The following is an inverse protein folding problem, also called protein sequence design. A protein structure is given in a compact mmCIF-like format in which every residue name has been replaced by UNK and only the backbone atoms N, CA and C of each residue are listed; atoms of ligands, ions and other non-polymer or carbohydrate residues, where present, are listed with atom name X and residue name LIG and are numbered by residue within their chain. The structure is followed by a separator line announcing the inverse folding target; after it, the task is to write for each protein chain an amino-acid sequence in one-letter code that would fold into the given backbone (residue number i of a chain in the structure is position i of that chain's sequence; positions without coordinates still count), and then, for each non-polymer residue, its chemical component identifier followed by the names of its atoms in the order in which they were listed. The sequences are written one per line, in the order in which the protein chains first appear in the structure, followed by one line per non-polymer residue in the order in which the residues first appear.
data_IF_849577338498
#
_entry.id   IF_849577338498
#
_cell.length_a   1.000
_cell.length_b   1.000
_cell.length_c   1.000
_cell.angle_alpha   90.00
_cell.angle_beta   90.00
_cell.angle_gamma   90.00
#
_symmetry.space_group_name_H-M   'P 1'
#
loop_
_entity.id
_entity.type
_entity.pdbx_description
1 polymer ?
#
# COMPACT_ATOMS: atom_id res chain seq x y z
N UNK A 1 -40.69 29.52 -9.08
CA UNK A 1 -41.24 30.30 -8.13
C UNK A 1 -40.46 30.84 -7.01
N UNK A 2 -39.96 32.13 -6.56
CA UNK A 2 -39.95 32.15 -5.78
C UNK A 2 -40.38 33.17 -4.54
N UNK A 3 -40.40 32.44 -2.93
CA UNK A 3 -41.38 33.23 -2.10
C UNK A 3 -40.05 33.63 -0.62
N UNK A 4 -40.60 34.47 -0.43
CA UNK A 4 -39.90 35.26 0.47
C UNK A 4 -40.59 34.45 1.79
N UNK A 5 -39.46 34.03 2.80
CA UNK A 5 -39.85 33.44 4.01
C UNK A 5 -38.69 34.44 5.24
N UNK A 6 -39.06 34.15 6.82
CA UNK A 6 -38.49 34.73 7.68
C UNK A 6 -38.10 33.51 8.59
N UNK A 7 -36.55 33.80 8.78
CA UNK A 7 -35.99 32.23 9.47
C UNK A 7 -34.94 33.51 10.81
N UNK A 8 -34.91 32.82 11.59
CA UNK A 8 -33.84 32.65 12.52
C UNK A 8 -32.75 32.01 12.50
N UNK A 9 -31.28 32.39 11.98
CA UNK A 9 -30.07 31.78 11.76
C UNK A 9 -29.20 32.22 13.27
N UNK A 10 -28.28 30.92 13.74
CA UNK A 10 -27.23 30.96 14.24
C UNK A 10 -25.97 31.84 13.73
N UNK A 11 -25.04 32.55 14.63
CA UNK A 11 -24.16 33.38 13.55
C UNK A 11 -23.34 32.00 13.10
N UNK A 12 -23.05 30.96 13.82
CA UNK A 12 -22.71 29.82 12.83
C UNK A 12 -23.00 29.79 11.38
N UNK A 13 -24.00 29.24 11.23
CA UNK A 13 -24.97 29.08 9.93
C UNK A 13 -24.65 30.34 9.14
N UNK A 14 -24.50 31.52 9.44
CA UNK A 14 -24.68 32.57 8.66
C UNK A 14 -22.62 32.32 8.45
N UNK A 15 -21.96 32.24 9.43
CA UNK A 15 -20.99 32.34 8.91
C UNK A 15 -20.74 31.77 7.22
N UNK A 16 -20.70 30.17 8.08
CA UNK A 16 -20.46 29.44 6.88
C UNK A 16 -21.54 29.66 5.63
N UNK A 17 -22.41 30.15 5.71
CA UNK A 17 -23.38 30.57 4.47
C UNK A 17 -22.31 31.76 3.60
N UNK A 18 -21.71 32.40 4.23
CA UNK A 18 -21.03 33.88 3.70
C UNK A 18 -19.48 33.29 3.11
N UNK A 19 -19.03 32.21 4.29
CA UNK A 19 -17.83 31.55 3.60
C UNK A 19 -18.28 30.84 2.06
N UNK A 20 -18.99 30.06 2.10
CA UNK A 20 -19.77 29.22 1.02
C UNK A 20 -19.99 30.29 -0.16
N UNK A 21 -20.68 31.58 0.10
CA UNK A 21 -20.90 32.64 -0.87
C UNK A 21 -19.55 33.47 -1.14
N UNK A 22 -18.62 33.28 -0.44
CA UNK A 22 -17.20 33.79 -0.67
C UNK A 22 -16.60 33.11 -1.72
N UNK A 23 -16.61 32.06 -1.35
CA UNK A 23 -15.32 30.67 -2.47
C UNK A 23 -16.26 30.60 -4.03
N UNK A 24 -16.95 31.00 -3.60
CA UNK A 24 -18.19 30.44 -4.93
C UNK A 24 -18.35 31.72 -5.84
N UNK A 25 -17.97 33.01 -5.11
CA UNK A 25 -18.87 34.08 -6.04
C UNK A 25 -20.23 34.10 -6.51
N UNK A 26 -20.89 34.00 -5.38
CA UNK A 26 -22.08 34.01 -5.32
C UNK A 26 -22.91 35.54 -5.26
N UNK A 27 -24.09 35.50 -5.57
CA UNK A 27 -24.56 37.32 -5.58
C UNK A 27 -25.45 37.70 -4.64
N UNK A 28 -25.77 36.61 -4.00
CA UNK A 28 -26.61 36.84 -2.62
C UNK A 28 -26.56 35.57 -1.83
N UNK A 29 -26.65 35.36 -0.31
CA UNK A 29 -26.99 34.35 0.24
C UNK A 29 -27.99 33.29 0.35
N UNK A 30 -29.10 33.97 -0.63
CA UNK A 30 -30.01 32.89 -1.25
C UNK A 30 -29.58 32.30 -2.00
N UNK A 31 -29.10 32.52 -2.99
CA UNK A 31 -28.20 31.85 -4.23
C UNK A 31 -27.24 30.73 -3.39
N UNK A 32 -26.30 31.18 -2.61
CA UNK A 32 -25.79 30.27 -1.85
C UNK A 32 -26.11 29.25 -0.41
N UNK A 33 -27.92 29.07 0.25
CA UNK A 33 -28.76 28.84 0.12
C UNK A 33 -29.30 27.53 -0.56
N UNK A 34 -29.91 28.64 -1.64
CA UNK A 34 -30.25 27.33 -2.89
C UNK A 34 -29.50 26.16 -3.21
N UNK A 35 -28.39 26.71 -4.07
CA UNK A 35 -26.93 25.83 -4.18
C UNK A 35 -26.71 24.42 -3.05
N UNK A 36 -26.79 24.82 -1.92
CA UNK A 36 -26.33 23.90 -0.85
C UNK A 36 -27.57 23.24 -0.30
N UNK A 37 -29.03 23.46 -0.62
CA UNK A 37 -30.08 22.88 -0.25
C UNK A 37 -30.19 21.90 -1.94
N UNK A 38 -30.11 22.31 -2.69
CA UNK A 38 -29.60 21.53 -4.12
C UNK A 38 -28.58 20.64 -4.31
N UNK A 39 -27.74 20.83 -3.59
CA UNK A 39 -26.24 19.63 -3.47
C UNK A 39 -26.71 18.88 -2.44
N UNK A 40 -27.32 19.08 -1.56
CA UNK A 40 -28.08 18.14 -0.13
C UNK A 40 -29.10 17.26 -1.17
N UNK A 41 -29.90 17.72 -1.65
CA UNK A 41 -31.16 16.85 -2.57
C UNK A 41 -30.32 16.14 -3.20
N UNK A 42 -29.45 16.44 -4.19
CA UNK A 42 -28.78 15.34 -5.24
C UNK A 42 -27.97 14.78 -4.55
N UNK A 43 -27.24 15.13 -3.48
CA UNK A 43 -26.68 14.02 -2.48
C UNK A 43 -27.46 12.77 -1.83
N UNK A 44 -28.49 13.17 -1.71
CA UNK A 44 -29.28 12.02 -1.31
C UNK A 44 -29.75 10.86 -2.23
N UNK A 45 -29.31 11.30 -3.68
CA UNK A 45 -30.56 10.97 -5.21
C UNK A 45 -29.20 9.90 -5.86
N UNK A 46 -28.03 9.48 -5.34
CA UNK A 46 -27.35 8.66 -6.03
C UNK A 46 -26.27 8.26 -4.84
N UNK A 47 -26.81 6.88 -5.22
CA UNK A 47 -26.12 5.71 -4.71
C UNK A 47 -24.49 5.61 -4.72
N UNK A 48 -23.79 6.88 -4.91
CA UNK A 48 -22.43 7.56 -5.10
C UNK A 48 -21.94 6.07 -4.00
N UNK A 49 -22.22 6.46 -3.02
CA UNK A 49 -21.61 5.93 -1.61
C UNK A 49 -21.53 4.27 -2.03
N UNK A 50 -22.30 3.57 -2.62
CA UNK A 50 -22.12 2.14 -2.88
C UNK A 50 -20.96 2.12 -3.94
N UNK A 51 -21.46 2.58 -5.07
CA UNK A 51 -20.15 2.70 -6.25
C UNK A 51 -18.71 3.36 -6.42
N UNK A 52 -18.78 4.17 -5.61
CA UNK A 52 -17.58 4.50 -4.90
C UNK A 52 -16.99 3.70 -4.31
N UNK A 53 -17.21 3.03 -3.17
CA UNK A 53 -16.86 1.72 -2.25
C UNK A 53 -16.69 0.80 -2.76
N UNK A 54 -17.27 0.31 -3.75
CA UNK A 54 -16.85 -1.30 -4.55
C UNK A 54 -15.83 -0.87 -5.70
N UNK A 55 -15.87 0.80 -6.23
CA UNK A 55 -14.44 1.15 -7.10
C UNK A 55 -13.68 0.86 -6.45
N UNK A 56 -13.37 1.22 -4.90
CA UNK A 56 -12.06 2.14 -4.04
C UNK A 56 -11.85 0.43 -4.02
N UNK A 57 -13.02 -0.50 -3.37
CA UNK A 57 -12.40 -1.83 -3.23
C UNK A 57 -11.87 -2.74 -4.31
N UNK A 58 -12.20 -2.53 -5.42
CA UNK A 58 -12.06 -3.63 -6.58
C UNK A 58 -10.09 -2.57 -6.57
N UNK A 59 -10.32 -1.31 -6.98
CA UNK A 59 -8.82 -0.91 -6.94
C UNK A 59 -7.71 -1.14 -5.93
N UNK A 60 -8.40 -1.38 -4.60
CA UNK A 60 -7.51 -1.73 -3.95
C UNK A 60 -7.26 -3.86 -3.86
N UNK A 61 -7.69 -4.55 -4.36
CA UNK A 61 -7.54 -5.36 -4.87
C UNK A 61 -6.84 -5.63 -5.93
N UNK A 62 -7.47 -4.97 -6.98
CA UNK A 62 -5.94 -5.08 -7.99
C UNK A 62 -4.72 -4.73 -8.01
N UNK A 63 -4.77 -3.59 -7.02
CA UNK A 63 -3.32 -2.88 -6.59
C UNK A 63 -2.92 -4.02 -5.72
N UNK A 64 -2.89 -5.03 -4.65
CA UNK A 64 -2.93 -5.74 -3.55
C UNK A 64 -2.66 -7.48 -4.39
N UNK A 65 -3.28 -7.89 -5.05
CA UNK A 65 -3.38 -9.12 -5.94
C UNK A 65 -2.30 -9.72 -6.56
N UNK A 66 -1.20 -8.96 -7.18
CA UNK A 66 -0.08 -8.82 -7.97
C UNK A 66 0.86 -9.25 -6.82
N UNK A 67 0.94 -8.22 -5.32
CA UNK A 67 1.98 -8.14 -4.17
C UNK A 67 1.75 -9.77 -3.35
N UNK A 68 0.32 -9.90 -3.19
CA UNK A 68 -0.27 -11.12 -2.93
C UNK A 68 0.31 -12.17 -3.50
N UNK A 69 -0.01 -12.37 -4.84
CA UNK A 69 -0.12 -14.02 -5.24
C UNK A 69 1.74 -13.85 -5.35
N UNK A 70 2.78 -13.13 -5.50
CA UNK A 70 4.27 -13.30 -5.34
C UNK A 70 4.67 -13.69 -3.95
N UNK A 71 3.98 -12.89 -2.69
CA UNK A 71 4.14 -13.49 -1.45
C UNK A 71 4.01 -15.39 -1.55
N UNK A 72 2.70 -15.43 -2.07
CA UNK A 72 1.80 -16.68 -2.25
C UNK A 72 3.04 -17.87 -2.80
N UNK A 73 3.01 -17.57 -4.35
CA UNK A 73 4.58 -18.21 -4.86
C UNK A 73 5.78 -18.24 -4.22
N UNK A 74 6.32 -17.30 -3.48
CA UNK A 74 7.46 -17.60 -2.57
C UNK A 74 7.71 -18.45 -1.49
N UNK A 75 6.83 -17.82 -0.72
CA UNK A 75 6.48 -18.94 0.36
C UNK A 75 6.20 -20.31 -0.22
N UNK A 76 5.04 -20.70 -1.05
CA UNK A 76 4.84 -22.13 -1.48
C UNK A 76 6.61 -22.66 -2.06
N UNK A 77 7.29 -21.77 -2.68
CA UNK A 77 8.36 -22.51 -3.40
C UNK A 77 9.85 -22.68 -1.70
N UNK A 78 9.97 -21.48 -1.21
CA UNK A 78 10.32 -21.90 0.26
C UNK A 78 9.70 -22.61 0.92
N UNK A 79 9.06 -23.40 1.09
CA UNK A 79 8.19 -24.75 1.68
C UNK A 79 8.76 -25.59 0.76
N UNK A 80 8.62 -25.79 -0.69
CA UNK A 80 8.77 -26.99 -1.45
C UNK A 80 10.31 -27.18 -1.08
N UNK A 81 11.15 -25.94 -1.15
CA UNK A 81 12.59 -26.51 -1.19
C UNK A 81 13.16 -26.81 0.52
N UNK A 82 12.22 -26.57 1.31
CA UNK A 82 12.56 -26.92 2.53
C UNK A 82 12.52 -27.87 2.99
N UNK A 83 11.14 -29.01 2.51
CA UNK A 83 10.92 -30.10 2.48
C UNK A 83 11.74 -31.10 1.81
N UNK A 84 12.38 -30.46 0.13
CA UNK A 84 13.04 -31.25 -0.30
C UNK A 84 14.68 -31.64 0.28
N UNK A 85 14.51 -30.54 0.67
CA UNK A 85 16.39 -30.34 2.32
C UNK A 85 15.96 -31.15 3.41
N UNK A 86 14.83 -31.53 3.98
CA UNK A 86 14.96 -31.83 4.93
C UNK A 86 14.92 -33.60 4.58
N UNK A 87 13.78 -33.91 4.01
CA UNK A 87 14.20 -35.60 2.61
C UNK A 87 15.23 -35.62 2.58
N UNK A 88 15.98 -34.60 2.00
CA UNK A 88 17.45 -35.04 1.49
C UNK A 88 18.40 -35.22 2.59
N UNK A 89 18.12 -34.43 3.81
CA UNK A 89 18.88 -34.48 5.00
C UNK A 89 18.41 -36.00 5.69
N UNK A 90 16.97 -36.48 5.79
CA UNK A 90 16.62 -37.81 6.38
C UNK A 90 17.49 -39.24 5.44
N UNK A 91 17.84 -38.87 4.46
CA UNK A 91 18.55 -39.78 3.53
C UNK A 91 19.61 -39.65 3.86
N UNK A 92 20.37 -38.92 3.80
CA UNK A 92 21.85 -38.63 4.50
C UNK A 92 22.18 -39.40 5.93
N UNK A 93 21.48 -38.85 6.80
CA UNK A 93 21.81 -39.16 8.37
C UNK A 93 20.92 -40.78 8.53
N UNK A 94 20.22 -41.06 7.86
CA UNK A 94 19.41 -42.57 7.72
C UNK A 94 20.71 -43.64 7.62
N UNK A 95 21.91 -42.83 6.64
CA UNK A 95 23.14 -44.26 6.65
C UNK A 95 24.56 -43.88 7.74
N UNK A 96 24.44 -42.79 8.43
CA UNK A 96 24.95 -42.14 9.48
C UNK A 96 24.49 -42.99 11.04
N UNK A 97 25.42 -43.77 11.79
CA UNK A 97 25.97 -43.96 12.63
C UNK A 97 25.17 -43.01 13.78
N UNK A 98 24.37 -42.05 14.01
CA UNK A 98 24.63 -41.03 14.76
C UNK A 98 23.45 -41.22 15.91
N UNK A 99 23.57 -41.33 17.25
CA UNK A 99 23.38 -41.89 18.60
C UNK A 99 22.65 -40.95 18.72
N UNK A 100 23.11 -39.50 19.19
CA UNK A 100 22.65 -38.73 19.47
C UNK A 100 23.07 -37.09 18.71
N UNK A 101 22.07 -36.51 19.71
CA UNK A 101 21.50 -35.18 18.75
C UNK A 101 22.74 -34.00 19.27
N UNK A 102 23.36 -32.76 18.56
CA UNK A 102 24.17 -31.70 19.80
C UNK A 102 22.79 -30.22 19.62
N UNK A 103 22.57 -30.62 20.87
CA UNK A 103 21.50 -29.22 21.36
C UNK A 103 22.28 -27.90 21.66
N UNK A 104 23.32 -28.28 21.99
CA UNK A 104 24.52 -26.87 22.25
C UNK A 104 24.58 -26.24 20.64
N UNK A 105 25.13 -25.05 20.83
CA UNK A 105 25.31 -23.93 19.78
C UNK A 105 26.25 -24.10 19.40
N UNK A 106 26.99 -24.96 18.48
CA UNK A 106 28.22 -25.17 17.66
C UNK A 106 28.88 -24.12 17.11
N UNK A 107 30.02 -23.94 17.14
CA UNK A 107 30.83 -22.71 16.47
C UNK A 107 30.34 -22.39 14.86
N UNK A 108 29.71 -23.44 14.10
CA UNK A 108 29.33 -23.71 13.01
C UNK A 108 27.57 -23.33 12.73
N UNK A 109 27.32 -23.65 13.60
CA UNK A 109 25.53 -23.19 14.12
C UNK A 109 25.79 -21.40 14.33
N UNK A 110 26.62 -20.96 15.11
CA UNK A 110 26.55 -19.44 15.55
C UNK A 110 27.37 -18.65 14.35
N UNK A 111 28.46 -19.39 13.53
CA UNK A 111 28.53 -18.45 12.33
C UNK A 111 27.58 -18.23 11.14
N UNK A 112 27.23 -19.43 11.31
CA UNK A 112 25.68 -19.98 9.67
C UNK A 112 24.49 -18.13 10.10
N UNK A 113 24.42 -18.12 11.86
CA UNK A 113 23.39 -17.33 12.37
C UNK A 113 23.96 -15.98 11.85
N UNK A 114 25.17 -15.68 12.10
CA UNK A 114 26.06 -14.49 11.67
C UNK A 114 25.71 -14.06 10.66
N UNK A 115 26.68 -14.74 9.57
CA UNK A 115 25.93 -14.41 8.15
C UNK A 115 24.46 -14.42 7.90
N UNK A 116 24.12 -14.84 8.25
CA UNK A 116 21.95 -14.25 7.93
C UNK A 116 21.05 -13.24 8.16
N UNK A 117 22.30 -12.86 9.90
CA UNK A 117 22.01 -11.61 9.88
C UNK A 117 22.63 -10.68 9.43
N UNK A 118 24.08 -10.74 9.11
CA UNK A 118 24.75 -9.77 8.17
C UNK A 118 23.85 -9.87 6.63
N UNK A 119 23.58 -10.69 5.62
CA UNK A 119 23.01 -10.75 5.05
C UNK A 119 21.57 -9.64 4.99
N UNK A 120 20.67 -10.37 5.83
CA UNK A 120 19.53 -9.30 6.26
C UNK A 120 19.41 -7.94 6.79
N UNK A 121 20.35 -7.36 7.06
CA UNK A 121 21.04 -6.27 7.21
C UNK A 121 21.60 -5.35 6.29
N UNK A 122 22.64 -6.03 5.24
CA UNK A 122 22.70 -5.80 3.88
C UNK A 122 21.44 -5.58 3.11
N UNK A 123 20.92 -6.26 2.84
CA UNK A 123 19.13 -6.36 2.00
C UNK A 123 18.64 -4.57 2.51
N UNK A 124 18.24 -4.94 3.86
CA UNK A 124 17.93 -3.86 4.15
C UNK A 124 18.43 -1.98 4.45
N UNK A 125 20.16 -2.43 4.34
CA UNK A 125 21.23 -0.77 3.87
C UNK A 125 20.46 -0.74 2.35
N UNK A 126 20.73 -1.92 1.28
CA UNK A 126 20.84 -1.58 0.17
C UNK A 126 18.96 -1.08 -0.21
N UNK A 127 18.21 -1.12 0.14
CA UNK A 127 16.70 -1.10 -0.08
C UNK A 127 16.88 0.20 0.92
N UNK A 128 17.01 1.29 1.81
CA UNK A 128 17.38 1.99 2.48
C UNK A 128 18.14 3.51 1.85
N UNK A 129 19.52 2.98 0.71
CA UNK A 129 19.84 3.94 -0.47
C UNK A 129 19.25 3.91 -1.55
N UNK A 130 18.80 2.71 -1.86
CA UNK A 130 17.66 2.62 -3.47
C UNK A 130 16.67 4.16 -2.88
N UNK A 131 15.73 3.87 -1.35
CA UNK A 131 15.14 5.19 -1.56
C UNK A 131 15.48 6.61 -1.09
N UNK A 132 16.61 6.87 -0.50
CA UNK A 132 17.06 7.81 -0.46
C UNK A 132 17.35 8.45 -1.78
N UNK A 133 18.05 7.70 -2.58
CA UNK A 133 18.76 7.82 -4.36
C UNK A 133 17.47 8.57 -4.93
N UNK A 134 16.32 7.51 -4.56
CA UNK A 134 15.14 8.25 -5.56
C UNK A 134 14.30 9.10 -4.36
N UNK A 135 15.01 9.68 -3.60
CA UNK A 135 14.20 11.42 -2.76
C UNK A 135 15.02 12.81 -3.01
N UNK A 136 16.10 12.09 -3.17
CA UNK A 136 17.23 13.20 -4.12
C UNK A 136 17.78 13.68 -5.20
N UNK A 137 16.83 13.17 -6.02
CA UNK A 137 16.35 13.57 -7.27
C UNK A 137 14.89 14.30 -7.88
N UNK A 138 15.39 15.55 -7.12
CA UNK A 138 13.75 17.16 -7.49
C UNK A 138 14.26 17.45 -8.97
N UNK A 139 13.41 17.24 -9.85
CA UNK A 139 13.64 18.12 -10.97
C UNK A 139 14.61 18.21 -12.04
N UNK A 140 14.68 17.22 -13.53
CA UNK A 140 14.61 17.93 -14.76
C UNK A 140 13.80 17.65 -15.25
N UNK A 141 13.26 18.53 -16.05
CA UNK A 141 11.89 18.70 -16.77
C UNK A 141 12.01 18.35 -18.03
N UNK A 142 10.37 17.36 -17.77
CA UNK A 142 9.82 18.06 -19.57
C UNK A 142 10.06 16.82 -20.54
N UNK A 143 9.37 15.23 -20.34
CA UNK A 143 8.36 15.13 -21.73
C UNK A 143 7.87 14.39 -21.38
N UNK A 144 6.67 14.01 -21.41
CA UNK A 144 5.21 12.85 -21.79
C UNK A 144 6.31 11.63 -22.35
N UNK A 145 5.70 10.37 -20.92
CA UNK A 145 5.68 9.44 -21.83
C UNK A 145 4.96 8.78 -20.46
N UNK A 146 3.92 8.01 -20.84
CA UNK A 146 3.17 7.21 -20.41
C UNK A 146 4.05 6.11 -19.36
N UNK A 147 3.63 5.99 -17.81
CA UNK A 147 4.70 5.06 -17.03
C UNK A 147 4.42 3.43 -17.19
N UNK A 148 5.26 3.24 -18.22
CA UNK A 148 6.31 2.27 -18.75
C UNK A 148 6.53 1.82 -17.11
N UNK A 149 6.00 0.67 -17.11
CA UNK A 149 6.51 -0.34 -15.24
C UNK A 149 7.99 -0.12 -15.12
N UNK A 150 8.48 0.86 -14.16
CA UNK A 150 9.60 1.12 -14.07
C UNK A 150 10.47 -0.47 -13.59
N UNK A 151 11.65 -0.86 -13.90
CA UNK A 151 11.89 -1.94 -13.98
C UNK A 151 11.81 -2.33 -12.78
N UNK A 152 11.16 -3.45 -12.67
CA UNK A 152 10.78 -4.50 -11.57
C UNK A 152 12.29 -5.01 -10.91
N UNK A 153 12.15 -5.26 -10.26
CA UNK A 153 13.40 -6.32 -9.46
C UNK A 153 12.87 -7.63 -10.35
N UNK A 154 14.12 -7.59 -10.90
CA UNK A 154 14.66 -8.84 -12.36
C UNK A 154 14.52 -10.04 -11.16
N UNK A 155 14.14 -11.33 -11.52
CA UNK A 155 14.00 -12.78 -10.94
C UNK A 155 15.19 -13.09 -10.64
N UNK A 156 16.17 -12.88 -11.14
CA UNK A 156 17.46 -12.53 -10.32
C UNK A 156 17.72 -12.04 -9.10
N UNK A 157 17.13 -11.01 -8.36
CA UNK A 157 16.97 -10.67 -7.38
C UNK A 157 16.62 -11.07 -5.93
N UNK A 158 15.42 -12.33 -6.97
CA UNK A 158 14.64 -13.16 -5.52
C UNK A 158 15.37 -14.69 -5.61
N UNK A 159 16.11 -15.00 -5.86
CA UNK A 159 16.73 -16.00 -5.98
C UNK A 159 18.34 -15.97 -5.37
N UNK A 160 18.49 -15.72 -3.97
CA UNK A 160 20.01 -16.25 -3.16
C UNK A 160 19.84 -16.15 -2.11
#
# INVERSE_FOLDING_TARGET
MKRRKEFLLNESTINVLKQYQDERHLQTMTEALSEIVDEHKHRNDIDTTEIVVKEIAKQVAEKLSNALTRIRLGTNNADRNSDIIIMLLNTMLSYQQLSTLITEDTPQLAKARQIEKDRITHFRQKKLDREKKISVQPNKEGKETHPESGPFMTDDDIIL
#
